data_IF_480121907048
#
_entry.id   IF_480121907048
#
_cell.length_a   1.000
_cell.length_b   1.000
_cell.length_c   1.000
_cell.angle_alpha   90.00
_cell.angle_beta   90.00
_cell.angle_gamma   90.00
#
_symmetry.space_group_name_H-M   'P 1'
#
loop_
_entity.id
_entity.type
_entity.pdbx_description
1 polymer ?
#
# COMPACT_ATOMS: atom_id res chain seq x y z
N UNK A 1 -11.24 26.75 -11.88
CA UNK A 1 -11.37 25.44 -12.37
C UNK A 1 -10.57 24.44 -11.60
N UNK A 2 -11.00 23.54 -10.91
CA UNK A 2 -10.01 22.26 -10.09
C UNK A 2 -9.38 21.78 -10.61
N UNK A 3 -8.37 21.42 -10.29
CA UNK A 3 -6.96 20.56 -10.90
C UNK A 3 -6.70 19.64 -10.08
N UNK A 4 -5.84 18.37 -10.14
CA UNK A 4 -5.74 17.04 -9.41
C UNK A 4 -4.20 17.61 -9.21
N UNK A 5 -4.06 17.53 -7.31
CA UNK A 5 -2.86 17.47 -6.81
C UNK A 5 -2.31 16.04 -7.18
N UNK A 6 -0.95 16.28 -7.82
CA UNK A 6 0.00 14.97 -8.13
C UNK A 6 0.63 14.75 -6.47
N UNK A 7 1.02 15.88 -5.60
CA UNK A 7 1.47 15.37 -4.31
C UNK A 7 1.17 14.31 -3.41
N UNK A 8 2.48 13.14 -3.29
CA UNK A 8 2.27 12.20 -2.93
C UNK A 8 1.71 11.88 -1.50
N UNK A 9 0.17 11.58 -1.47
CA UNK A 9 0.04 11.15 -0.46
C UNK A 9 -1.38 12.38 -0.34
N UNK A 10 -1.78 13.55 -1.55
CA UNK A 10 -2.50 14.37 -1.18
C UNK A 10 -3.38 13.87 -2.29
N UNK A 11 -3.90 13.90 -3.47
CA UNK A 11 -4.97 13.57 -4.31
C UNK A 11 -6.13 14.20 -4.43
N UNK A 12 -6.23 15.33 -3.56
CA UNK A 12 -7.16 16.16 -3.84
C UNK A 12 -7.56 17.23 -5.06
N UNK A 13 -8.60 17.76 -5.60
CA UNK A 13 -8.52 18.70 -6.65
C UNK A 13 -8.64 20.13 -5.55
N UNK A 14 -7.93 21.25 -6.42
CA UNK A 14 -7.47 22.47 -6.03
C UNK A 14 -7.92 23.63 -6.92
N UNK A 15 -8.23 24.70 -6.36
CA UNK A 15 -8.55 25.86 -7.29
C UNK A 15 -6.78 26.46 -7.23
N UNK A 16 -5.97 26.80 -8.48
CA UNK A 16 -4.93 26.89 -7.75
C UNK A 16 -4.73 28.51 -7.68
N UNK A 17 -5.55 29.56 -7.84
CA UNK A 17 -6.15 30.80 -7.77
C UNK A 17 -5.93 31.14 -5.90
N UNK A 18 -6.63 29.99 -5.14
CA UNK A 18 -7.06 29.98 -3.91
C UNK A 18 -6.89 29.40 -3.43
N UNK A 19 -5.95 28.32 -3.56
CA UNK A 19 -5.81 27.28 -2.47
C UNK A 19 -4.82 27.48 -1.35
N UNK A 20 -5.05 26.47 -0.37
CA UNK A 20 -3.85 26.89 0.75
C UNK A 20 -2.57 26.03 0.55
N UNK A 21 -1.13 27.07 0.81
CA UNK A 21 0.08 26.76 1.03
C UNK A 21 0.87 25.58 1.71
N UNK A 22 -0.45 25.20 2.74
CA UNK A 22 -0.54 24.21 3.92
C UNK A 22 -0.72 22.86 3.85
N UNK A 23 -0.67 22.54 2.53
CA UNK A 23 -1.28 20.62 2.53
C UNK A 23 -0.51 19.63 2.51
N UNK A 24 -0.32 18.64 3.38
CA UNK A 24 0.43 17.21 3.53
C UNK A 24 0.56 16.38 2.48
N UNK A 25 2.10 16.76 1.98
CA UNK A 25 3.14 16.23 1.33
C UNK A 25 4.20 15.30 1.87
N UNK A 26 4.42 14.22 0.79
CA UNK A 26 5.77 13.28 1.09
C UNK A 26 6.76 13.77 -0.10
N UNK A 27 7.95 14.02 0.49
CA UNK A 27 9.06 14.80 -0.61
C UNK A 27 9.90 13.95 -1.22
N UNK A 28 9.82 12.69 -0.47
CA UNK A 28 10.80 11.39 -0.76
C UNK A 28 9.54 10.28 -1.88
N UNK A 29 10.53 9.16 -2.42
CA UNK A 29 9.61 8.09 -3.01
C UNK A 29 9.42 7.01 -1.72
N UNK A 30 8.56 6.09 -1.81
CA UNK A 30 8.01 5.18 -1.14
C UNK A 30 9.24 4.31 -1.48
N UNK A 31 9.39 3.28 0.14
CA UNK A 31 10.40 2.20 0.45
C UNK A 31 9.83 1.38 0.81
N UNK A 32 9.92 0.02 0.56
CA UNK A 32 9.86 -1.22 0.98
C UNK A 32 10.99 -1.72 1.70
N UNK A 33 11.00 -1.46 3.42
CA UNK A 33 11.98 -2.25 4.12
C UNK A 33 11.60 -3.16 4.84
N UNK A 34 12.00 -4.67 4.94
CA UNK A 34 11.59 -5.75 5.65
C UNK A 34 10.02 -6.48 5.75
N UNK A 35 9.67 -6.00 4.40
CA UNK A 35 8.16 -6.16 4.28
C UNK A 35 7.28 -5.17 4.69
N UNK A 36 7.74 -3.58 5.40
CA UNK A 36 7.39 -3.10 5.92
C UNK A 36 7.09 -1.63 4.32
N UNK A 37 5.87 -1.44 4.01
CA UNK A 37 6.18 -0.12 2.87
C UNK A 37 5.74 1.36 3.93
N UNK A 38 6.56 2.07 3.26
CA UNK A 38 6.20 3.41 3.90
C UNK A 38 7.16 4.56 3.15
N UNK A 39 6.86 5.89 3.63
CA UNK A 39 8.18 7.10 3.20
C UNK A 39 9.09 7.58 4.12
N UNK A 40 10.69 7.31 3.35
CA UNK A 40 11.66 7.47 4.36
C UNK A 40 11.37 8.85 5.29
N UNK A 41 10.76 9.67 4.81
CA UNK A 41 10.83 10.77 5.64
C UNK A 41 9.69 10.72 6.83
N UNK A 42 8.55 9.84 6.80
CA UNK A 42 7.72 9.38 7.63
C UNK A 42 8.24 8.34 8.65
N UNK A 43 7.94 8.39 9.85
CA UNK A 43 7.89 6.90 10.90
C UNK A 43 6.82 5.70 10.98
N UNK A 44 6.05 6.50 10.37
CA UNK A 44 4.53 5.66 9.58
C UNK A 44 5.00 4.43 8.95
N UNK A 45 4.78 3.43 9.03
CA UNK A 45 5.19 2.28 8.44
C UNK A 45 3.86 1.33 8.67
N UNK A 46 3.50 0.37 7.31
CA UNK A 46 2.22 -0.46 7.00
C UNK A 46 2.90 -1.63 6.34
N UNK A 47 2.37 -2.90 6.70
CA UNK A 47 2.74 -4.24 5.66
C UNK A 47 1.12 -4.26 4.82
N UNK A 48 -0.05 -3.45 5.34
CA UNK A 48 -0.87 -3.64 4.24
C UNK A 48 -1.33 -2.71 3.04
N UNK A 49 -1.54 -2.64 1.65
CA UNK A 49 -1.17 -2.30 0.82
C UNK A 49 -2.49 -0.64 1.03
N UNK A 50 -3.73 -1.43 1.10
CA UNK A 50 -5.24 0.17 1.53
C UNK A 50 -4.08 1.10 2.34
N UNK A 51 -3.62 0.57 3.82
CA UNK A 51 -3.02 1.69 4.55
C UNK A 51 -2.20 2.60 3.58
N UNK A 52 -1.31 2.22 2.58
CA UNK A 52 0.03 2.65 1.95
C UNK A 52 -1.00 4.04 1.01
N UNK A 53 -2.37 3.88 1.03
CA UNK A 53 -2.80 4.86 -0.21
C UNK A 53 -3.03 5.61 1.25
N UNK A 54 -3.48 5.68 2.63
CA UNK A 54 -3.77 6.13 3.22
C UNK A 54 -3.20 7.18 4.21
N UNK A 55 -2.01 6.98 3.52
CA UNK A 55 -0.21 7.69 4.62
C UNK A 55 -0.74 9.40 3.91
N UNK A 56 -1.37 10.24 4.71
CA UNK A 56 -0.85 11.66 4.60
C UNK A 56 0.48 11.73 4.42
N UNK A 57 0.55 12.93 3.78
CA UNK A 57 1.87 13.82 4.05
C UNK A 57 2.65 14.24 5.33
N UNK A 58 4.24 13.92 5.76
CA UNK A 58 4.36 14.22 7.13
C UNK A 58 5.36 15.64 6.54
N UNK A 59 5.38 15.93 5.41
CA UNK A 59 5.39 17.43 5.53
C UNK A 59 4.35 18.55 4.68
N UNK A 60 4.48 20.03 4.97
CA UNK A 60 3.61 20.94 4.38
C UNK A 60 4.30 21.53 3.28
N UNK A 61 2.93 21.88 2.41
CA UNK A 61 3.31 22.55 1.25
C UNK A 61 2.48 22.96 0.25
N UNK A 62 2.77 23.78 -0.83
CA UNK A 62 1.50 24.16 -1.77
C UNK A 62 0.95 22.63 -2.97
N UNK A 63 -0.27 22.85 -3.05
CA UNK A 63 -0.50 21.67 -3.91
C UNK A 63 0.20 21.88 -5.51
N UNK A 64 0.48 20.47 -5.79
CA UNK A 64 1.48 20.24 -7.28
C UNK A 64 0.55 19.79 -8.24
N UNK A 65 0.38 20.70 -9.59
CA UNK A 65 -0.78 20.71 -10.67
C UNK A 65 0.11 19.58 -11.54
N UNK A 66 1.22 19.28 -11.41
CA UNK A 66 2.08 18.55 -12.57
C UNK A 66 2.25 17.29 -12.58
N UNK A 67 1.68 16.91 -13.34
CA UNK A 67 1.64 15.51 -13.77
C UNK A 67 2.80 14.74 -13.96
N UNK A 68 3.48 13.64 -12.98
CA UNK A 68 5.10 13.30 -12.92
C UNK A 68 5.12 12.23 -14.37
N UNK A 69 6.16 12.91 -14.85
CA UNK A 69 6.45 12.45 -16.08
C UNK A 69 6.44 10.56 -15.90
N UNK A 70 5.84 10.27 -16.56
CA UNK A 70 5.44 8.90 -16.50
C UNK A 70 7.23 7.61 -16.48
N UNK A 71 6.93 7.02 -15.22
CA UNK A 71 8.40 6.14 -15.55
C UNK A 71 8.55 5.29 -16.53
N UNK A 72 9.18 5.45 -17.56
CA UNK A 72 9.81 4.40 -18.72
C UNK A 72 9.20 2.66 -17.96
N UNK A 73 7.87 2.02 -18.40
CA UNK A 73 7.86 0.74 -18.24
C UNK A 73 9.19 0.10 -18.46
N UNK A 74 9.55 -1.07 -17.61
CA UNK A 74 10.72 -2.32 -18.60
C UNK A 74 9.89 -3.02 -19.20
N UNK A 75 10.61 -3.09 -20.39
CA UNK A 75 10.22 -4.07 -21.20
C UNK A 75 10.55 -5.37 -20.76
N UNK A 76 9.35 -5.91 -20.16
CA UNK A 76 9.14 -7.62 -19.66
C UNK A 76 9.25 -8.52 -21.06
N UNK A 77 10.28 -8.86 -22.09
CA UNK A 77 9.92 -9.61 -22.98
C UNK A 77 9.80 -11.31 -22.57
N UNK A 78 8.26 -11.41 -22.54
CA UNK A 78 7.31 -12.90 -22.39
C UNK A 78 7.59 -12.76 -23.52
N UNK A 79 8.84 -14.05 -24.11
CA UNK A 79 9.17 -14.96 -25.23
C UNK A 79 7.96 -16.34 -24.73
N UNK A 80 6.51 -16.28 -25.88
CA UNK A 80 6.28 -17.20 -25.75
C UNK A 80 6.40 -18.67 -26.28
N UNK A 81 5.84 -19.29 -25.80
CA UNK A 81 5.92 -21.24 -26.19
C UNK A 81 4.65 -21.91 -25.20
N UNK A 82 3.45 -21.47 -25.60
CA UNK A 82 2.36 -22.37 -25.16
C UNK A 82 2.42 -23.60 -25.95
N UNK A 83 2.65 -24.83 -25.43
CA UNK A 83 2.59 -26.57 -24.81
C UNK A 83 2.98 -27.01 -23.80
N UNK A 84 2.11 -27.85 -23.37
CA UNK A 84 1.82 -28.61 -22.04
C UNK A 84 1.99 -28.41 -20.96
N UNK A 85 0.46 -28.33 -20.77
CA UNK A 85 0.07 -27.43 -19.56
C UNK A 85 -0.27 -28.97 -17.95
N UNK A 86 -0.75 -30.09 -18.57
CA UNK A 86 -0.69 -31.37 -18.38
C UNK A 86 0.29 -32.00 -17.36
N UNK A 87 1.62 -32.02 -17.75
CA UNK A 87 2.50 -32.54 -16.79
C UNK A 87 2.95 -31.48 -15.50
N UNK A 88 2.63 -30.18 -15.38
CA UNK A 88 2.71 -29.46 -13.96
C UNK A 88 1.52 -29.59 -12.94
N UNK A 89 0.73 -30.62 -12.88
CA UNK A 89 -0.21 -30.14 -11.74
C UNK A 89 0.65 -31.81 -10.84
N UNK A 90 1.20 -30.01 -9.83
CA UNK A 90 1.79 -31.06 -8.46
C UNK A 90 0.53 -31.71 -7.87
N UNK A 91 1.34 -32.87 -7.94
CA UNK A 91 0.76 -34.25 -6.70
C UNK A 91 0.71 -33.30 -5.74
N UNK A 92 -0.58 -33.25 -5.04
CA UNK A 92 -0.69 -32.72 -4.13
C UNK A 92 -1.00 -34.20 -2.97
N UNK A 93 0.02 -34.70 -1.96
CA UNK A 93 -0.31 -35.67 -1.37
C UNK A 93 -1.24 -35.22 0.13
N UNK A 94 -2.42 -34.89 0.11
CA UNK A 94 -3.86 -34.07 0.56
C UNK A 94 -3.36 -35.47 1.83
N UNK A 95 -2.45 -34.41 3.13
CA UNK A 95 -2.29 -34.91 4.01
C UNK A 95 -3.18 -33.71 4.90
N UNK A 96 -4.62 -33.44 4.92
CA UNK A 96 -4.70 -32.27 5.78
C UNK A 96 -4.38 -32.62 7.27
N UNK A 97 -3.72 -32.36 7.96
CA UNK A 97 -2.86 -32.37 9.06
C UNK A 97 -4.50 -31.40 10.16
N UNK A 98 -5.21 -32.41 10.29
CA UNK A 98 -6.17 -31.86 11.60
C UNK A 98 -5.83 -30.79 12.55
N UNK A 99 -5.68 -30.01 12.40
CA UNK A 99 -5.85 -29.28 13.54
C UNK A 99 -6.73 -30.20 14.80
N UNK A 100 -5.78 -30.00 16.23
CA UNK A 100 -6.73 -30.49 17.16
C UNK A 100 -7.69 -29.59 17.94
N UNK A 101 -8.57 -29.94 17.84
CA UNK A 101 -9.72 -29.67 18.40
C UNK A 101 -9.17 -28.24 19.79
N UNK A 102 -9.94 -27.16 19.81
CA UNK A 102 -9.65 -26.53 20.84
C UNK A 102 -10.00 -26.67 22.01
N UNK A 103 -8.92 -27.35 23.13
CA UNK A 103 -9.60 -27.32 24.50
C UNK A 103 -9.82 -26.13 25.17
N UNK A 104 -11.21 -26.17 25.56
CA UNK A 104 -11.51 -24.96 26.22
C UNK A 104 -11.43 -23.95 26.44
N UNK A 105 -12.77 -23.22 26.40
CA UNK A 105 -13.46 -21.86 26.91
C UNK A 105 -12.32 -21.13 27.84
N UNK A 106 -11.36 -20.32 26.97
CA UNK A 106 -10.81 -19.28 27.87
C UNK A 106 -11.88 -18.37 28.15
N UNK A 107 -12.41 -18.09 29.19
CA UNK A 107 -13.63 -17.36 29.56
C UNK A 107 -12.55 -16.13 30.10
N UNK A 108 -12.78 -15.48 29.25
CA UNK A 108 -12.30 -13.43 29.76
C UNK A 108 -12.88 -12.88 30.84
N UNK A 109 -12.47 -12.69 31.57
CA UNK A 109 -12.79 -12.13 32.82
C UNK A 109 -13.41 -10.47 32.76
N UNK A 110 -14.54 -10.25 32.68
CA UNK A 110 -15.50 -8.83 33.03
C UNK A 110 -15.10 -8.07 33.66
N UNK A 111 -15.12 -6.84 33.13
CA UNK A 111 -14.75 -5.85 33.75
C UNK A 111 -13.34 -5.14 34.32
N UNK A 112 -12.75 -4.40 34.12
CA UNK A 112 -12.27 -3.39 34.75
C UNK A 112 -12.81 -2.37 35.10
N UNK A 113 -12.96 -1.75 36.40
CA UNK A 113 -13.79 -1.02 36.90
C UNK A 113 -13.51 -0.02 37.16
N UNK A 114 -13.84 1.16 36.37
CA UNK A 114 -12.96 2.68 36.01
C UNK A 114 -13.17 3.23 37.92
#
# INVERSE_FOLDING_TARGET
>A
VSVLCYNKGCGQRFDPESSPEDIPTNPSYFISLLFLQGWPCCKRRTTDFSDVLSIAGCTKGPHNSETPLEAVKPDVKVSGEKKELEDLKPRFNEYVIQAPKPLEFIQRPSSCSI
#
